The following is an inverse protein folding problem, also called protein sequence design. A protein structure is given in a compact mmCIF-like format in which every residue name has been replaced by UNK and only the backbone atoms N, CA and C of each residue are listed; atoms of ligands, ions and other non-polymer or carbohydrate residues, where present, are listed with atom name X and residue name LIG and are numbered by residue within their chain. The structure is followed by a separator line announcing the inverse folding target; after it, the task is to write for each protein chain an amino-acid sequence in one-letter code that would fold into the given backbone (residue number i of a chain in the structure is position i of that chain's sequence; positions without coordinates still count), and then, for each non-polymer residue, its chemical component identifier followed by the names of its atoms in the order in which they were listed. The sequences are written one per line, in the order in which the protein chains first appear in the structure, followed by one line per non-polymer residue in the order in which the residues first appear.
data_IF_752473246752
#
_entry.id   IF_752473246752
#
_cell.length_a   1.000
_cell.length_b   1.000
_cell.length_c   1.000
_cell.angle_alpha   90.00
_cell.angle_beta   90.00
_cell.angle_gamma   90.00
#
_symmetry.space_group_name_H-M   'P 1'
#
loop_
_entity.id
_entity.type
_entity.pdbx_description
1 polymer ?
#
# COMPACT_ATOMS: atom_id res chain seq x y z
N UNK A 1 -11.44 -2.42 27.79
CA UNK A 1 -12.22 -2.04 26.40
C UNK A 1 -10.74 -2.85 25.73
N UNK A 2 -11.20 -4.37 25.57
CA UNK A 2 -10.04 -5.12 24.45
C UNK A 2 -10.32 -4.64 23.07
N UNK A 3 -8.78 -3.62 22.85
CA UNK A 3 -9.04 -3.38 21.59
C UNK A 3 -7.92 -4.59 20.80
N UNK A 4 -9.45 -5.78 19.87
CA UNK A 4 -8.80 -6.69 19.45
C UNK A 4 -8.66 -6.22 18.44
N UNK A 5 -7.20 -5.47 17.91
CA UNK A 5 -6.89 -5.15 16.89
C UNK A 5 -6.19 -6.43 15.47
N UNK A 6 -7.05 -6.71 14.57
CA UNK A 6 -6.72 -8.05 13.67
C UNK A 6 -5.04 -7.87 13.54
N UNK A 7 -4.92 -9.33 13.68
CA UNK A 7 -3.15 -9.55 13.39
C UNK A 7 -3.21 -9.45 11.87
N UNK A 8 -2.01 -8.36 11.70
CA UNK A 8 -1.85 -8.55 10.13
C UNK A 8 -1.44 -9.60 9.58
N UNK A 9 -2.23 -10.26 8.42
CA UNK A 9 -1.90 -11.12 8.21
C UNK A 9 -0.05 -11.35 7.22
N UNK A 10 0.46 -12.30 7.64
CA UNK A 10 1.80 -12.42 7.11
C UNK A 10 1.88 -12.89 5.67
N UNK A 11 2.39 -12.31 4.68
CA UNK A 11 2.37 -12.91 3.33
C UNK A 11 3.81 -12.02 2.67
N UNK A 12 4.92 -12.95 2.06
CA UNK A 12 5.81 -12.39 0.98
C UNK A 12 5.61 -11.12 0.71
N UNK A 13 6.32 -10.31 0.85
CA UNK A 13 5.78 -8.64 0.00
C UNK A 13 7.12 -9.18 -1.57
N UNK A 14 6.67 -9.09 -2.58
CA UNK A 14 7.44 -8.77 -3.72
C UNK A 14 8.15 -7.87 -3.95
N UNK A 15 9.65 -8.18 -4.62
CA UNK A 15 10.67 -7.46 -4.41
C UNK A 15 11.23 -6.93 -6.01
N UNK A 16 10.49 -7.23 -6.63
CA UNK A 16 10.75 -6.72 -7.95
C UNK A 16 9.70 -6.50 -9.17
N UNK A 17 10.00 -5.88 -10.18
CA UNK A 17 8.61 -5.39 -11.13
C UNK A 17 8.59 -6.29 -11.84
N UNK A 18 9.49 -7.27 -12.24
CA UNK A 18 8.95 -8.44 -12.57
C UNK A 18 7.79 -9.24 -12.20
N UNK A 19 8.34 -9.57 -10.78
CA UNK A 19 7.55 -10.89 -9.87
C UNK A 19 6.41 -9.76 -10.01
N UNK A 20 5.83 -8.47 -9.36
CA UNK A 20 4.80 -7.67 -9.62
C UNK A 20 4.30 -7.99 -10.90
N UNK A 21 4.90 -7.84 -11.90
CA UNK A 21 4.16 -7.88 -13.47
C UNK A 21 3.46 -9.29 -13.86
N UNK A 22 4.09 -10.22 -12.83
CA UNK A 22 3.94 -11.55 -13.59
C UNK A 22 2.87 -12.13 -12.45
N UNK A 23 2.89 -11.53 -11.34
CA UNK A 23 1.27 -11.92 -10.63
C UNK A 23 0.67 -10.84 -11.26
N UNK A 24 0.41 -9.78 -11.73
CA UNK A 24 -0.79 -9.32 -12.34
C UNK A 24 -1.30 -9.84 -13.73
N UNK A 25 -0.49 -10.36 -14.31
CA UNK A 25 -0.39 -11.40 -15.47
C UNK A 25 -1.24 -12.31 -15.25
N UNK A 26 -0.71 -13.19 -13.89
CA UNK A 26 -1.75 -14.22 -13.79
C UNK A 26 -3.18 -13.89 -13.58
N UNK A 27 -3.27 -13.19 -12.78
CA UNK A 27 -4.40 -12.55 -12.59
C UNK A 27 -5.47 -12.24 -13.70
N UNK A 28 -4.60 -11.38 -14.57
CA UNK A 28 -5.61 -11.07 -15.90
C UNK A 28 -6.28 -12.75 -16.67
N UNK A 29 -5.17 -13.75 -16.33
CA UNK A 29 -5.22 -14.60 -17.46
C UNK A 29 -6.34 -15.63 -16.56
N UNK A 30 -6.55 -15.09 -15.21
CA UNK A 30 -7.39 -16.12 -14.57
C UNK A 30 -8.94 -15.91 -14.40
N UNK A 31 -8.93 -14.01 -14.76
CA UNK A 31 -10.52 -13.33 -15.50
C UNK A 31 -10.53 -13.15 -16.34
N UNK A 32 -9.60 -13.51 -17.17
CA UNK A 32 -9.59 -13.98 -18.76
C UNK A 32 -10.59 -15.17 -18.48
N UNK A 33 -10.16 -16.11 -18.41
CA UNK A 33 -10.34 -17.70 -18.08
C UNK A 33 -12.03 -17.75 -17.47
N UNK A 34 -12.05 -16.88 -16.54
CA UNK A 34 -13.61 -17.10 -15.77
C UNK A 34 -14.34 -16.29 -16.75
N UNK A 35 -14.26 -15.06 -17.27
CA UNK A 35 -14.86 -14.60 -18.06
C UNK A 35 -15.41 -15.58 -19.50
N UNK A 36 -14.50 -15.98 -19.62
CA UNK A 36 -14.68 -17.11 -20.97
C UNK A 36 -15.64 -18.33 -20.38
N UNK A 37 -15.52 -18.49 -19.60
CA UNK A 37 -16.42 -20.32 -19.13
C UNK A 37 -17.90 -19.37 -18.72
N UNK A 38 -17.92 -18.16 -18.68
CA UNK A 38 -19.15 -17.53 -18.58
C UNK A 38 -19.88 -17.03 -19.88
N UNK A 39 -19.12 -17.14 -20.43
CA UNK A 39 -20.13 -16.61 -21.87
C UNK A 39 -19.92 -17.82 -22.92
N UNK A 40 -18.89 -18.80 -22.44
CA UNK A 40 -19.59 -20.27 -22.95
C UNK A 40 -20.76 -20.57 -22.13
N UNK A 41 -21.11 -20.46 -20.80
CA UNK A 41 -22.26 -20.80 -20.41
C UNK A 41 -23.54 -20.62 -20.86
N UNK A 42 -23.29 -19.00 -21.29
CA UNK A 42 -24.25 -18.09 -21.55
C UNK A 42 -24.88 -18.23 -23.36
N UNK A 43 -23.75 -18.62 -23.78
CA UNK A 43 -23.89 -19.01 -25.12
C UNK A 43 -24.35 -20.75 -25.31
N UNK A 44 -24.46 -21.67 -24.66
CA UNK A 44 -25.61 -22.69 -24.13
C UNK A 44 -26.36 -22.66 -23.69
N UNK A 45 -26.84 -21.69 -23.07
CA UNK A 45 -28.54 -21.20 -22.45
C UNK A 45 -28.88 -20.88 -23.36
N UNK A 46 -28.11 -20.01 -24.41
CA UNK A 46 -28.98 -19.14 -25.49
C UNK A 46 -29.07 -17.77 -24.80
N UNK A 47 -28.78 -17.13 -24.06
CA UNK A 47 -28.80 -16.29 -23.30
C UNK A 47 -28.05 -15.01 -24.25
N UNK A 48 -28.12 -13.78 -23.98
CA UNK A 48 -27.43 -12.58 -24.71
C UNK A 48 -26.51 -13.07 -23.78
N UNK A 49 -25.04 -12.92 -24.88
CA UNK A 49 -23.82 -12.69 -24.09
C UNK A 49 -22.92 -11.42 -24.09
N UNK A 50 -23.21 -10.50 -22.97
CA UNK A 50 -22.75 -9.26 -21.71
C UNK A 50 -21.20 -9.22 -21.39
N UNK A 51 -20.22 -9.18 -22.31
CA UNK A 51 -18.69 -9.25 -21.93
C UNK A 51 -18.94 -8.12 -20.74
N UNK A 52 -19.54 -7.23 -20.32
CA UNK A 52 -19.19 -6.86 -19.15
C UNK A 52 -20.05 -7.64 -17.50
N UNK A 53 -21.19 -8.09 -18.04
CA UNK A 53 -21.84 -8.78 -17.06
C UNK A 53 -21.02 -9.78 -16.58
N UNK A 54 -19.94 -10.88 -17.78
CA UNK A 54 -19.11 -11.88 -17.71
C UNK A 54 -17.77 -10.94 -16.76
N UNK A 55 -17.51 -9.92 -16.77
CA UNK A 55 -16.23 -9.74 -16.62
C UNK A 55 -16.62 -9.30 -15.14
N UNK A 56 -17.81 -8.47 -15.04
CA UNK A 56 -18.58 -7.79 -13.47
C UNK A 56 -19.27 -8.89 -12.71
N UNK A 57 -18.68 -10.57 -13.32
CA UNK A 57 -19.49 -11.26 -12.30
C UNK A 57 -18.46 -11.02 -10.51
N UNK A 58 -19.92 -11.81 -9.39
CA UNK A 58 -19.31 -11.32 -7.92
C UNK A 58 -17.69 -12.14 -7.81
N UNK A 59 -17.60 -12.92 -8.20
CA UNK A 59 -16.40 -13.76 -7.92
C UNK A 59 -15.28 -13.25 -8.98
N UNK A 60 -15.66 -12.47 -10.26
CA UNK A 60 -14.13 -12.01 -10.55
C UNK A 60 -14.58 -10.24 -10.14
N UNK A 61 -14.97 -9.80 -9.06
CA UNK A 61 -15.20 -8.93 -8.26
C UNK A 61 -13.81 -9.27 -7.25
N UNK A 62 -14.54 -10.18 -6.63
CA UNK A 62 -13.92 -10.66 -5.15
C UNK A 62 -12.77 -11.00 -5.93
N UNK A 63 -11.98 -11.71 -6.92
CA UNK A 63 -10.44 -12.14 -7.28
C UNK A 63 -10.05 -10.98 -7.59
N UNK A 64 -10.86 -9.82 -8.40
CA UNK A 64 -10.21 -8.21 -8.47
C UNK A 64 -9.26 -8.02 -7.26
N UNK A 65 -10.18 -7.57 -6.21
CA UNK A 65 -10.05 -7.03 -4.95
C UNK A 65 -9.53 -7.77 -4.01
N UNK A 66 -9.49 -9.63 -4.17
CA UNK A 66 -8.25 -10.26 -3.56
C UNK A 66 -6.63 -9.85 -4.22
N UNK A 67 -6.92 -9.41 -5.75
CA UNK A 67 -5.85 -9.65 -6.24
C UNK A 67 -4.99 -7.85 -6.02
N UNK A 68 -6.09 -6.53 -5.99
CA UNK A 68 -5.55 -5.48 -5.76
C UNK A 68 -5.27 -5.61 -4.34
N UNK A 69 -4.80 -6.71 -3.43
CA UNK A 69 -4.45 -6.44 -2.33
C UNK A 69 -2.91 -6.62 -2.38
N UNK A 70 -1.94 -6.81 -3.75
CA UNK A 70 -0.72 -6.85 -4.07
C UNK A 70 0.26 -5.17 -4.30
N UNK A 71 -1.48 -4.77 -4.70
CA UNK A 71 -1.04 -3.05 -5.25
C UNK A 71 -1.51 -2.03 -4.00
N UNK A 72 -1.12 -2.26 -2.99
CA UNK A 72 -1.82 -1.35 -1.84
C UNK A 72 -1.48 -0.23 -1.79
N UNK A 73 -0.27 0.20 -1.84
CA UNK A 73 0.13 1.66 -1.74
C UNK A 73 -0.62 2.48 -3.02
N UNK A 74 -0.87 2.12 -4.11
CA UNK A 74 -1.38 2.72 -5.13
C UNK A 74 -2.75 2.90 -5.18
N UNK A 75 -3.20 1.45 -4.42
CA UNK A 75 -5.11 1.27 -4.42
C UNK A 75 -5.10 2.30 -3.06
N UNK A 76 -4.58 2.07 -2.37
CA UNK A 76 -4.82 3.14 -0.75
C UNK A 76 -4.47 4.40 -1.53
N UNK A 77 -3.39 4.92 -1.56
CA UNK A 77 -3.25 6.01 -2.10
C UNK A 77 -4.33 6.67 -2.75
N UNK A 78 -4.36 6.32 -3.80
CA UNK A 78 -5.68 6.47 -5.34
C UNK A 78 -6.93 6.53 -4.01
N UNK A 79 -7.45 5.54 -3.30
CA UNK A 79 -8.56 5.76 -2.45
C UNK A 79 -8.73 7.12 -1.29
N UNK A 80 -7.81 7.53 -0.93
CA UNK A 80 -7.40 8.13 -0.31
C UNK A 80 -7.80 9.32 -1.01
N UNK A 81 -7.03 10.02 -2.01
CA UNK A 81 -7.17 10.84 -2.56
C UNK A 81 -8.67 11.09 -3.65
N UNK A 82 -9.59 9.88 -4.05
CA UNK A 82 -10.68 10.08 -4.45
C UNK A 82 -11.55 10.07 -3.51
N UNK A 83 -11.01 9.73 -2.67
CA UNK A 83 -12.32 10.42 -1.15
C UNK A 83 -11.91 11.76 -0.20
N UNK A 84 -11.14 12.26 -0.42
CA UNK A 84 -10.94 13.60 -0.16
C UNK A 84 -11.84 14.57 -1.56
N UNK A 85 -12.31 13.82 -2.10
CA UNK A 85 -13.16 14.78 -3.31
C UNK A 85 -14.70 14.70 -3.45
N UNK A 86 -14.98 15.66 -2.73
CA UNK A 86 -16.58 15.81 -2.61
C UNK A 86 -17.28 15.51 -3.82
N UNK A 87 -16.71 15.89 -5.06
CA UNK A 87 -17.32 16.13 -6.50
C UNK A 87 -17.60 14.67 -6.91
N UNK A 88 -16.51 13.65 -6.23
CA UNK A 88 -16.98 12.48 -6.42
C UNK A 88 -17.81 12.15 -5.66
N UNK A 89 -19.10 11.32 -6.53
CA UNK A 89 -19.87 10.21 -6.22
C UNK A 89 -19.27 8.71 -5.92
N UNK A 90 -19.27 8.50 -5.10
CA UNK A 90 -18.59 6.76 -5.18
C UNK A 90 -20.00 6.05 -4.87
N UNK A 91 -20.68 5.07 -5.90
CA UNK A 91 -21.36 3.73 -5.39
C UNK A 91 -21.31 3.49 -4.08
N UNK A 92 -21.96 2.42 -3.48
CA UNK A 92 -21.81 1.61 -2.05
C UNK A 92 -21.11 0.52 -2.58
N UNK A 93 -20.92 -0.29 -4.05
CA UNK A 93 -20.30 -0.95 -3.89
C UNK A 93 -18.72 -0.45 -4.35
N UNK A 94 -18.54 0.30 -5.29
CA UNK A 94 -17.31 0.95 -5.34
C UNK A 94 -16.68 1.41 -4.21
N UNK A 95 -17.34 1.93 -3.06
CA UNK A 95 -16.88 2.52 -1.94
C UNK A 95 -16.58 1.53 -0.67
N UNK A 96 -17.08 0.03 -1.05
CA UNK A 96 -17.02 -1.05 0.25
C UNK A 96 -15.73 -1.57 -0.60
N UNK A 97 -15.48 -1.50 -1.75
CA UNK A 97 -14.05 -2.20 -2.08
C UNK A 97 -12.66 -1.55 -2.34
N UNK A 98 -12.84 0.18 -2.25
CA UNK A 98 -12.29 0.71 -2.10
C UNK A 98 -11.82 0.84 0.11
N UNK A 99 -12.72 0.54 0.28
CA UNK A 99 -12.81 0.26 2.05
C UNK A 99 -12.04 -1.18 2.35
N UNK A 100 -12.38 -2.01 1.80
CA UNK A 100 -11.56 -3.52 1.56
C UNK A 100 -10.36 -3.11 1.48
N UNK A 101 -9.88 -2.50 0.11
CA UNK A 101 -8.65 -2.04 0.29
C UNK A 101 -7.93 -1.41 1.06
N UNK A 102 -8.38 0.01 1.62
CA UNK A 102 -7.54 0.15 3.16
C UNK A 102 -7.88 -0.96 4.13
N UNK A 103 -8.29 -1.50 4.31
CA UNK A 103 -8.39 -2.80 5.70
C UNK A 103 -7.63 -4.21 5.15
N UNK A 104 -6.73 -3.59 4.32
CA UNK A 104 -6.17 -5.23 3.86
C UNK A 104 -4.75 -5.40 4.36
N UNK A 105 -4.47 -5.23 5.08
CA UNK A 105 -2.68 -4.81 5.99
C UNK A 105 -2.35 -6.68 6.07
N UNK A 106 -1.31 -6.75 5.43
CA UNK A 106 -0.69 -7.63 5.21
C UNK A 106 1.05 -7.26 5.64
N UNK A 107 1.99 -8.17 6.59
CA UNK A 107 3.01 -7.87 7.44
C UNK A 107 4.42 -8.67 6.79
N UNK A 108 5.41 -7.89 6.04
CA UNK A 108 6.36 -8.86 5.19
C UNK A 108 6.80 -9.51 6.50
N UNK A 109 7.15 -10.46 5.95
CA UNK A 109 8.10 -11.76 7.30
C UNK A 109 9.04 -11.65 7.57
N UNK A 110 9.22 -12.33 8.57
CA UNK A 110 10.43 -11.20 9.53
C UNK A 110 11.84 -11.55 8.59
N UNK A 111 11.75 -12.32 7.55
CA UNK A 111 13.31 -12.43 7.19
C UNK A 111 13.46 -11.42 6.14
N UNK A 112 12.27 -10.91 5.39
CA UNK A 112 12.29 -9.79 4.43
C UNK A 112 12.76 -8.26 5.68
N UNK A 113 12.12 -8.46 6.74
CA UNK A 113 12.55 -7.07 7.30
C UNK A 113 13.48 -7.39 8.12
N UNK A 114 14.45 -8.34 8.27
CA UNK A 114 15.52 -8.37 8.71
C UNK A 114 16.70 -7.77 7.68
N UNK A 115 16.61 -8.58 6.35
CA UNK A 115 17.64 -7.96 5.29
C UNK A 115 16.96 -6.67 5.28
N UNK A 116 15.79 -6.28 4.79
CA UNK A 116 15.67 -4.52 5.08
C UNK A 116 16.25 -4.12 5.76
N UNK A 117 16.34 -4.19 7.56
CA UNK A 117 16.45 -3.24 8.52
C UNK A 117 18.44 -3.68 8.20
N UNK A 118 18.75 -5.05 7.89
CA UNK A 118 20.59 -5.36 7.78
C UNK A 118 21.50 -4.93 6.61
N UNK A 119 20.49 -3.99 5.65
CA UNK A 119 20.54 -3.13 4.59
C UNK A 119 21.04 -1.88 5.00
N UNK A 120 19.62 -1.43 5.67
CA UNK A 120 19.71 -0.15 6.33
C UNK A 120 20.36 0.95 7.37
N UNK A 121 20.47 -0.15 8.21
CA UNK A 121 20.80 -0.04 9.81
C UNK A 121 22.70 -0.50 9.69
N UNK A 122 22.75 -1.19 9.16
CA UNK A 122 24.11 -2.58 9.17
C UNK A 122 23.52 -3.44 9.84
N UNK A 123 24.66 -5.04 10.15
CA UNK A 123 24.44 -5.82 11.10
C UNK A 123 24.76 -5.33 12.30
N UNK A 124 23.71 -6.18 13.09
CA UNK A 124 23.58 -5.68 14.81
C UNK A 124 23.04 -4.27 15.18
N UNK A 125 22.37 -3.73 13.95
CA UNK A 125 21.40 -2.65 14.45
C UNK A 125 20.25 -3.60 16.15
N UNK A 126 19.89 -4.14 15.73
CA UNK A 126 18.84 -4.57 17.18
C UNK A 126 19.74 -4.05 18.27
N UNK A 127 20.98 -3.72 18.81
CA UNK A 127 21.91 -3.36 19.83
C UNK A 127 21.57 -2.15 19.87
N UNK A 128 20.69 -1.43 19.34
CA UNK A 128 20.73 0.07 19.46
C UNK A 128 19.44 0.07 20.32
N UNK A 129 18.36 -1.10 20.47
CA UNK A 129 17.19 -1.29 20.73
C UNK A 129 17.15 -1.93 22.45
N UNK A 130 16.62 -1.50 23.58
CA UNK A 130 16.11 -2.74 24.13
C UNK A 130 15.16 -3.49 24.17
N UNK A 131 14.17 -3.33 23.37
CA UNK A 131 13.36 -4.55 22.22
C UNK A 131 12.91 -3.52 21.13
N UNK A 132 12.66 -4.77 20.66
CA UNK A 132 11.96 -4.58 19.15
C UNK A 132 10.84 -5.07 18.79
N UNK A 133 9.74 -5.30 18.36
CA UNK A 133 8.63 -5.86 18.18
C UNK A 133 8.94 -6.83 16.71
N UNK A 134 8.92 -7.78 16.20
CA UNK A 134 8.93 -7.81 14.91
C UNK A 134 7.74 -8.52 14.15
N UNK A 135 6.54 -7.93 15.40
CA UNK A 135 4.85 -8.15 14.71
C UNK A 135 4.92 -6.60 14.22
N UNK A 136 4.49 -6.01 13.10
CA UNK A 136 4.10 -4.73 12.77
C UNK A 136 2.72 -4.33 13.97
N UNK A 137 2.53 -3.34 14.21
CA UNK A 137 1.63 -2.77 14.97
C UNK A 137 0.66 -1.91 14.11
N UNK A 138 1.36 -1.74 12.69
CA UNK A 138 0.22 -0.86 11.67
C UNK A 138 0.98 -1.40 10.29
N UNK A 139 0.11 -1.26 8.93
CA UNK A 139 0.15 -1.44 8.22
C UNK A 139 0.63 0.31 7.39
N UNK A 140 1.48 0.52 6.76
CA UNK A 140 1.56 1.46 6.28
C UNK A 140 1.68 1.54 4.22
N UNK A 141 1.18 2.65 3.33
CA UNK A 141 1.29 2.91 2.19
C UNK A 141 1.92 1.94 1.61
N UNK A 142 3.46 2.20 1.60
CA UNK A 142 4.54 1.36 1.10
C UNK A 142 5.42 0.78 1.88
N UNK A 143 5.15 0.32 3.07
CA UNK A 143 5.64 -0.65 4.25
C UNK A 143 4.62 -0.85 5.53
N UNK A 144 5.29 -1.17 6.53
CA UNK A 144 4.48 -1.31 7.66
C UNK A 144 5.32 -0.76 9.18
N UNK A 145 4.65 -1.03 9.98
CA UNK A 145 5.10 -0.19 11.64
C UNK A 145 5.33 -0.87 12.70
N UNK A 146 6.32 -0.86 13.29
CA UNK A 146 7.35 -1.62 14.05
C UNK A 146 6.89 -0.99 15.58
N UNK A 147 6.55 -1.12 16.84
CA UNK A 147 6.95 -0.88 18.30
C UNK A 147 8.17 -1.55 18.88
N UNK A 148 9.64 -0.02 19.14
CA UNK A 148 10.18 -0.50 19.34
C UNK A 148 10.37 0.59 20.85
N UNK A 149 11.81 0.13 21.81
CA UNK A 149 11.90 0.94 22.99
C UNK A 149 13.67 1.12 22.97
N UNK A 150 14.08 2.41 22.82
CA UNK A 150 15.38 3.00 22.99
C UNK A 150 16.17 2.50 24.17
N UNK A 151 17.38 2.32 24.29
CA UNK A 151 18.01 2.01 25.48
C UNK A 151 17.57 3.04 26.56
N UNK A 152 17.55 4.36 25.99
CA UNK A 152 17.43 5.52 27.02
C UNK A 152 15.78 5.14 27.65
N UNK A 153 14.73 3.77 27.55
CA UNK A 153 13.51 3.90 27.52
C UNK A 153 12.50 3.95 26.98
N UNK A 154 13.13 5.51 26.36
CA UNK A 154 11.79 5.80 25.17
C UNK A 154 11.13 5.09 24.14
N UNK A 155 9.56 5.08 24.26
CA UNK A 155 9.17 3.88 23.22
C UNK A 155 9.45 4.42 21.97
N UNK A 156 9.40 4.31 20.40
CA UNK A 156 9.42 4.60 19.32
C UNK A 156 8.57 3.73 18.69
N UNK A 157 7.92 4.71 17.49
CA UNK A 157 7.46 3.99 15.93
C UNK A 157 8.16 3.90 14.31
N UNK A 158 8.98 2.65 14.63
CA UNK A 158 9.63 2.56 13.05
C UNK A 158 8.78 1.81 11.75
N UNK A 159 8.73 2.91 11.20
CA UNK A 159 8.47 2.50 9.70
C UNK A 159 9.58 1.86 8.85
N UNK A 160 8.94 0.74 8.50
CA UNK A 160 10.18 0.15 7.54
C UNK A 160 9.37 0.44 6.46
N UNK A 161 10.05 0.40 4.87
CA UNK A 161 9.44 0.07 3.19
C UNK A 161 9.58 -1.02 3.23
N UNK A 162 8.53 -1.73 2.43
CA UNK A 162 8.76 -2.89 1.61
C UNK A 162 9.84 -3.02 0.40
N UNK A 163 11.00 -3.91 0.24
CA UNK A 163 11.42 -3.84 -0.34
C UNK A 163 11.73 -3.30 -2.20
N UNK A 164 12.40 -2.48 -2.52
CA UNK A 164 12.43 -2.11 -3.63
C UNK A 164 10.84 -0.65 -4.16
N UNK A 165 10.35 -0.75 -3.31
CA UNK A 165 9.28 0.31 -3.41
C UNK A 165 8.97 1.54 -4.53
N UNK A 166 10.46 2.30 -4.62
CA UNK A 166 10.44 2.84 -5.66
C UNK A 166 10.59 2.48 -7.42
N UNK A 167 10.58 1.64 -7.34
CA UNK A 167 11.25 0.88 -8.53
C UNK A 167 9.83 0.49 -9.16
N UNK A 168 8.54 -0.43 -8.41
CA UNK A 168 7.43 -0.70 -8.96
C UNK A 168 5.95 0.38 -8.84
N UNK A 169 6.22 1.39 -8.11
CA UNK A 169 5.51 2.39 -7.80
C UNK A 169 4.73 2.69 -9.53
N UNK A 170 5.55 3.43 -10.52
CA UNK A 170 5.05 3.53 -12.14
C UNK A 170 4.03 2.02 -12.19
N UNK A 171 4.25 0.83 -11.99
CA UNK A 171 4.04 -0.43 -12.56
C UNK A 171 2.50 -0.74 -11.54
N UNK A 172 3.14 -0.38 -10.32
CA UNK A 172 1.66 -0.93 -9.22
C UNK A 172 0.50 0.27 -9.47
N UNK A 173 1.03 1.42 -9.77
CA UNK A 173 -0.09 2.30 -10.78
C UNK A 173 -1.23 1.95 -11.85
N UNK A 174 -0.14 1.71 -12.64
CA UNK A 174 -0.14 1.27 -13.93
C UNK A 174 -1.27 -0.13 -14.01
N UNK A 175 -1.33 -0.74 -13.42
CA UNK A 175 -1.98 -1.59 -12.89
C UNK A 175 -3.00 -1.66 -12.17
N UNK A 176 -3.45 -0.97 -11.47
CA UNK A 176 -4.33 -0.27 -10.93
C UNK A 176 -5.46 0.55 -11.68
N UNK A 177 -5.04 1.10 -12.92
CA UNK A 177 -5.82 1.97 -13.43
C UNK A 177 -6.45 0.91 -14.61
N UNK A 178 -5.24 -0.10 -15.19
CA UNK A 178 -5.92 -1.06 -15.56
C UNK A 178 -7.27 -1.47 -15.30
N UNK A 179 -6.97 -2.15 -14.05
CA UNK A 179 -7.67 -2.93 -13.31
C UNK A 179 -9.50 -2.15 -13.14
N UNK A 180 -9.39 -0.80 -12.56
CA UNK A 180 -10.69 0.08 -12.02
C UNK A 180 -11.00 0.08 -13.83
N UNK A 181 -10.50 0.32 -14.92
CA UNK A 181 -11.10 1.12 -16.20
C UNK A 181 -12.10 -0.32 -16.55
N UNK A 182 -11.08 -1.57 -16.60
CA UNK A 182 -11.69 -2.87 -16.91
C UNK A 182 -13.24 -3.27 -16.20
N UNK A 183 -12.93 -2.77 -14.74
CA UNK A 183 -13.82 -3.32 -13.56
C UNK A 183 -15.15 -2.55 -13.71
N UNK A 184 -14.96 -0.94 -14.64
CA UNK A 184 -15.93 0.10 -14.25
C UNK A 184 -16.44 0.32 -13.10
N UNK A 185 -15.54 0.23 -11.94
CA UNK A 185 -15.48 0.87 -10.65
C UNK A 185 -15.31 2.40 -10.32
N UNK A 186 -14.79 2.23 -11.89
CA UNK A 186 -14.59 3.99 -11.47
C UNK A 186 -15.92 5.14 -11.96
N UNK A 187 -16.30 5.85 -10.98
CA UNK A 187 -17.76 6.83 -11.22
C UNK A 187 -17.29 7.33 -12.64
N UNK A 188 -18.82 7.92 -13.65
CA UNK A 188 -18.37 8.37 -14.56
C UNK A 188 -18.15 9.50 -14.43
N UNK A 189 -17.96 10.26 -13.93
CA UNK A 189 -17.34 11.73 -13.64
C UNK A 189 -15.58 11.82 -13.04
N UNK A 190 -15.37 11.16 -12.78
CA UNK A 190 -14.14 10.50 -12.15
C UNK A 190 -12.94 10.41 -13.10
N UNK A 191 -11.88 11.62 -13.01
CA UNK A 191 -10.96 11.66 -14.14
C UNK A 191 -10.01 10.49 -13.32
N UNK A 192 -9.41 9.29 -14.12
CA UNK A 192 -9.07 8.38 -13.35
C UNK A 192 -7.36 8.25 -13.12
N UNK A 193 -7.43 9.38 -14.48
CA UNK A 193 -5.66 9.48 -14.52
C UNK A 193 -5.05 10.52 -14.06
N UNK A 194 -5.84 11.70 -13.68
CA UNK A 194 -5.59 12.40 -13.09
C UNK A 194 -4.83 12.05 -11.31
N UNK A 195 -6.25 11.58 -11.27
CA UNK A 195 -5.80 10.67 -9.46
C UNK A 195 -5.04 9.81 -9.58
N UNK A 196 -4.61 8.96 -10.32
CA UNK A 196 -3.49 7.97 -10.80
C UNK A 196 -2.11 8.94 -10.76
N UNK A 197 -1.88 9.68 -10.99
CA UNK A 197 -0.86 10.77 -11.61
C UNK A 197 -0.71 11.40 -10.28
N UNK A 198 -1.47 11.91 -9.41
CA UNK A 198 -1.31 12.09 -8.07
C UNK A 198 -1.26 10.93 -7.23
N UNK A 199 -1.92 9.99 -7.24
CA UNK A 199 -1.40 8.83 -6.07
C UNK A 199 0.19 8.43 -6.42
N UNK A 200 0.51 8.67 -7.41
CA UNK A 200 1.63 7.80 -8.36
C UNK A 200 3.04 8.91 -7.58
N UNK A 201 2.79 10.66 -7.64
CA UNK A 201 3.80 11.51 -7.16
C UNK A 201 3.72 11.33 -5.45
N UNK A 202 2.55 11.21 -4.71
CA UNK A 202 2.87 10.81 -3.43
C UNK A 202 3.31 9.64 -3.30
N UNK A 203 3.48 8.73 -3.74
CA UNK A 203 4.18 7.43 -3.66
C UNK A 203 5.39 7.32 -4.01
N UNK A 204 5.67 8.37 -4.98
CA UNK A 204 7.36 8.34 -5.09
C UNK A 204 7.52 9.26 -4.21
N UNK A 205 6.97 10.50 -3.60
CA UNK A 205 7.80 11.19 -2.68
C UNK A 205 7.97 10.61 -1.77
N UNK A 206 6.79 9.39 -1.16
CA UNK A 206 6.65 8.43 0.28
C UNK A 206 7.91 7.25 0.23
N UNK A 207 8.67 7.39 -0.86
CA UNK A 207 9.76 6.38 -0.77
C UNK A 207 10.96 7.27 -0.12
N UNK A 208 11.15 8.66 -0.56
CA UNK A 208 11.97 9.33 0.70
C UNK A 208 11.82 9.44 1.90
N UNK A 209 11.87 8.75 2.80
CA UNK A 209 10.85 9.14 4.25
C UNK A 209 12.24 10.47 5.02
N UNK A 210 13.31 10.65 4.39
CA UNK A 210 14.13 12.01 4.78
C UNK A 210 12.90 12.92 4.92
N UNK A 211 12.69 13.00 3.10
CA UNK A 211 11.89 13.96 3.04
C UNK A 211 10.21 13.89 4.28
N UNK A 212 9.99 13.27 4.17
CA UNK A 212 8.71 13.10 4.82
C UNK A 212 9.26 13.03 6.49
N UNK A 213 9.92 13.03 6.94
CA UNK A 213 10.68 13.84 8.39
C UNK A 213 10.26 14.88 8.34
N UNK A 214 10.90 15.17 7.09
CA UNK A 214 11.26 17.04 7.34
C UNK A 214 9.60 17.54 7.34
N UNK A 215 8.68 17.09 6.30
CA UNK A 215 7.40 17.70 5.91
C UNK A 215 6.49 17.27 7.47
N UNK A 216 6.70 16.25 8.41
CA UNK A 216 6.27 15.88 9.81
C UNK A 216 6.77 17.09 11.24
N UNK A 217 8.28 17.54 10.97
CA UNK A 217 9.39 18.42 11.55
C UNK A 217 8.22 19.49 10.73
N UNK A 218 8.51 19.85 9.93
CA UNK A 218 7.22 21.40 9.69
C UNK A 218 6.16 21.70 10.05
N UNK A 219 5.24 20.23 10.16
CA UNK A 219 3.98 20.16 10.59
C UNK A 219 3.98 20.36 12.16
N UNK A 220 4.49 19.65 12.92
CA UNK A 220 4.72 19.53 14.52
C UNK A 220 5.73 21.49 14.89
N UNK A 221 6.08 21.85 14.27
CA UNK A 221 6.42 23.24 14.09
C UNK A 221 4.82 24.40 14.11
N UNK A 222 4.76 23.84 12.54
CA UNK A 222 3.18 24.89 12.66
C UNK A 222 2.17 25.08 13.99
N UNK A 223 2.03 24.03 14.19
CA UNK A 223 0.91 23.72 14.98
C UNK A 223 1.79 23.48 16.92
N UNK A 224 2.91 24.35 16.78
CA UNK A 224 3.46 24.79 18.28
C UNK A 224 2.86 25.36 19.24
N UNK A 225 2.03 24.76 20.51
CA UNK A 225 1.30 25.14 21.44
C UNK A 225 -0.09 25.10 20.61
N UNK A 226 -0.88 24.74 19.83
CA UNK A 226 -2.39 24.19 20.16
C UNK A 226 -2.56 23.05 20.83
N UNK A 227 -2.97 23.39 21.64
CA UNK A 227 -3.43 21.88 22.67
C UNK A 227 -4.39 20.92 22.01
N UNK A 228 -5.04 21.00 20.72
CA UNK A 228 -5.59 20.25 20.26
C UNK A 228 -5.14 18.99 19.24
N UNK A 229 -3.79 19.40 19.46
CA UNK A 229 -2.83 18.73 18.71
C UNK A 229 -1.28 17.90 19.65
N UNK A 230 -1.35 16.73 19.20
CA UNK A 230 0.06 16.11 20.36
C UNK A 230 0.82 15.98 19.18
N UNK A 231 2.39 16.30 19.62
CA UNK A 231 3.61 16.46 19.24
C UNK A 231 4.33 14.98 19.03
N UNK A 232 3.66 13.86 17.97
CA UNK A 232 5.09 13.45 17.42
C UNK A 232 6.59 13.93 17.53
N UNK A 233 7.93 13.79 17.99
CA UNK A 233 9.05 13.58 17.27
C UNK A 233 9.53 12.84 16.39
N UNK A 234 9.27 13.16 15.27
CA UNK A 234 9.73 12.33 13.80
C UNK A 234 11.22 12.59 13.73
N UNK A 235 11.73 11.49 13.69
CA UNK A 235 13.08 11.30 13.13
C UNK A 235 13.06 9.53 12.29
N UNK A 236 13.44 9.78 11.10
CA UNK A 236 13.73 9.55 10.24
C UNK A 236 15.34 8.83 9.91
N UNK A 237 15.74 7.66 9.77
CA UNK A 237 17.19 7.14 9.50
C UNK A 237 16.99 6.26 8.56
N UNK A 238 17.69 7.06 7.62
CA UNK A 238 18.13 5.82 6.27
C UNK A 238 19.45 6.05 5.94
N UNK A 239 20.30 4.72 5.52
CA UNK A 239 21.58 4.25 4.53
C UNK A 239 21.29 5.11 3.43
N UNK A 240 21.64 6.29 2.90
CA UNK A 240 21.95 7.00 1.23
C UNK A 240 22.16 6.15 0.56
N UNK A 241 21.38 6.14 -0.79
CA UNK A 241 22.04 5.24 -1.91
C UNK A 241 22.03 6.30 -2.80
N UNK A 242 23.74 6.74 -2.92
CA UNK A 242 24.12 7.08 -4.38
C UNK A 242 24.85 8.52 -3.97
N UNK A 243 25.02 8.80 -2.75
CA UNK A 243 25.81 10.03 -1.89
C UNK A 243 26.62 9.65 -1.20
N UNK A 244 27.54 9.64 -1.16
CA UNK A 244 28.47 9.64 0.25
C UNK A 244 28.17 10.64 0.96
N UNK A 245 27.85 10.37 2.25
CA UNK A 245 27.91 10.78 3.33
C UNK A 245 27.26 10.25 4.73
N UNK A 246 27.59 11.17 5.91
CA UNK A 246 27.91 10.52 6.89
C UNK A 246 26.91 9.69 7.18
N UNK A 247 27.23 8.01 7.50
CA UNK A 247 25.75 7.28 8.40
C UNK A 247 25.54 7.86 9.83
N UNK A 248 24.27 8.18 9.93
CA UNK A 248 24.14 8.65 11.27
C UNK A 248 23.58 7.39 12.15
N UNK A 249 23.97 7.82 13.32
CA UNK A 249 23.67 7.10 14.49
C UNK A 249 22.19 7.61 15.09
N UNK A 250 21.18 6.05 15.86
CA UNK A 250 20.19 6.58 16.33
C UNK A 250 20.29 7.35 17.11
#
# INVERSE_FOLDING_TARGET
MHNTQTPLRSARVPASQVERSLRSAGLFMRLGASAGTQIAKDLFRARDVDMKSAVLSPQNIQTAVNSLKHLRGAAMKFGQLVSLDESVVLTPETAAIFAELRNTGYAMPPKQLRQVLDKNWGLGWQKQFKSFDVRPIAAASIGQVHRAKLKTGQDVAIKVQFPNMRRTVDGDVSTLITMVKTFGVAPENLDIDHYASLARDQLIAETDYLQEADNLRQFAQYFAGDARYVRGSAKAHWARFGRSGPKGSI
#
